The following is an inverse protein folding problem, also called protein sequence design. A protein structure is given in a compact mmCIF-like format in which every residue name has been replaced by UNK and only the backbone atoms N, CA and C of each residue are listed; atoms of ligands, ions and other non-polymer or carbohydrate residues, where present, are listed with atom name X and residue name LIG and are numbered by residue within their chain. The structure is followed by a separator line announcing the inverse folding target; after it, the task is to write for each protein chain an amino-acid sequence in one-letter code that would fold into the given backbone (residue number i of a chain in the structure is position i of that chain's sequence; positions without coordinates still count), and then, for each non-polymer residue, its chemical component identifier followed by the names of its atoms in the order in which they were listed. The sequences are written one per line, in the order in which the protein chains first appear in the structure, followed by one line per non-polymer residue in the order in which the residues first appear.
data_IF_583870045336
#
_entry.id   IF_583870045336
#
_cell.length_a   1.000
_cell.length_b   1.000
_cell.length_c   1.000
_cell.angle_alpha   90.00
_cell.angle_beta   90.00
_cell.angle_gamma   90.00
#
_symmetry.space_group_name_H-M   'P 1'
#
loop_
_entity.id
_entity.type
_entity.pdbx_description
1 polymer ?
#
# COMPACT_ATOMS: atom_id res chain seq x y z
N UNK A 1 0.39 12.67 -24.05
CA UNK A 1 -0.45 11.89 -23.54
C UNK A 1 -0.25 11.08 -22.47
N UNK A 2 -0.54 11.68 -21.12
CA UNK A 2 -0.02 10.80 -19.81
C UNK A 2 -0.99 10.25 -19.23
N UNK A 3 -2.30 10.25 -19.49
CA UNK A 3 -3.57 10.17 -18.87
C UNK A 3 -4.71 8.81 -19.31
N UNK A 4 -3.86 7.62 -19.92
CA UNK A 4 -4.89 6.68 -20.36
C UNK A 4 -4.24 5.10 -19.98
N UNK A 5 -3.46 5.24 -18.63
CA UNK A 5 -2.39 4.29 -18.18
C UNK A 5 -3.42 3.81 -16.77
N UNK A 6 -3.58 4.26 -15.88
CA UNK A 6 -3.97 3.90 -14.49
C UNK A 6 -5.55 4.20 -13.99
N UNK A 7 -6.37 5.00 -14.54
CA UNK A 7 -7.67 4.96 -14.15
C UNK A 7 -7.66 5.22 -12.27
N UNK A 8 -6.67 6.48 -11.91
CA UNK A 8 -6.29 6.53 -11.03
C UNK A 8 -7.46 7.58 -10.00
N UNK A 9 -8.13 7.41 -9.85
CA UNK A 9 -8.98 8.69 -8.75
C UNK A 9 -8.84 7.93 -6.97
N UNK A 10 -7.69 9.10 -7.11
CA UNK A 10 -7.45 9.04 -5.48
C UNK A 10 -7.13 10.73 -4.32
N UNK A 11 -8.51 10.05 -3.55
CA UNK A 11 -8.43 10.79 -2.48
C UNK A 11 -7.76 11.40 -1.85
N UNK A 12 -7.96 12.51 -1.00
CA UNK A 12 -6.67 13.51 -0.11
C UNK A 12 -6.82 13.09 1.06
N UNK A 13 -5.91 12.60 1.62
CA UNK A 13 -5.71 12.52 2.94
C UNK A 13 -4.77 13.16 3.94
N UNK A 14 -4.88 14.10 4.31
CA UNK A 14 -4.17 14.97 4.99
C UNK A 14 -3.49 14.63 6.26
N UNK A 15 -2.17 14.56 6.52
CA UNK A 15 -1.26 14.47 7.63
C UNK A 15 0.85 14.99 7.41
N UNK A 16 1.18 16.16 7.46
CA UNK A 16 2.53 16.02 7.04
C UNK A 16 3.15 17.05 8.42
N UNK A 17 3.72 16.31 8.66
CA UNK A 17 4.58 16.75 10.30
C UNK A 17 5.34 18.41 10.09
N UNK A 18 5.22 19.31 11.05
CA UNK A 18 5.88 20.73 10.93
C UNK A 18 7.24 20.26 11.01
N UNK A 19 8.16 20.79 10.42
CA UNK A 19 9.55 20.73 10.31
C UNK A 19 10.36 21.72 9.39
N UNK A 20 9.40 20.99 7.87
CA UNK A 20 10.32 21.56 6.69
C UNK A 20 8.86 22.33 6.06
N UNK A 21 8.92 23.31 5.59
CA UNK A 21 8.08 23.62 4.71
C UNK A 21 7.47 23.01 3.13
N UNK A 22 7.79 21.60 2.95
CA UNK A 22 7.73 21.11 2.10
C UNK A 22 6.51 20.71 1.53
N UNK A 23 6.57 21.65 0.69
CA UNK A 23 4.74 21.11 0.06
C UNK A 23 5.12 19.89 -0.96
N UNK A 24 4.32 19.24 -0.69
CA UNK A 24 3.92 17.71 -1.47
C UNK A 24 2.76 17.73 -2.20
N UNK A 25 2.78 17.66 -3.22
CA UNK A 25 1.66 17.04 -3.92
C UNK A 25 0.74 16.22 -3.93
N UNK A 26 1.20 14.73 -2.84
CA UNK A 26 0.92 13.44 -2.89
C UNK A 26 1.60 13.03 -1.56
N UNK A 27 1.25 12.04 -0.99
CA UNK A 27 1.93 11.37 0.24
C UNK A 27 1.05 10.17 0.33
N UNK A 28 1.63 9.26 0.41
CA UNK A 28 0.90 7.93 0.31
C UNK A 28 1.68 6.65 1.17
N UNK A 29 1.02 6.70 2.60
CA UNK A 29 2.09 5.57 3.25
C UNK A 29 1.03 4.29 3.64
N UNK A 30 2.31 2.70 3.35
CA UNK A 30 0.85 1.38 3.26
C UNK A 30 1.57 1.08 4.68
N UNK A 31 1.61 0.14 4.91
CA UNK A 31 1.90 -0.11 6.46
C UNK A 31 1.54 -2.10 6.20
N UNK A 32 2.34 -2.88 7.21
CA UNK A 32 2.33 -3.66 7.56
C UNK A 32 0.77 -4.34 7.76
N UNK A 33 0.18 -5.18 7.37
CA UNK A 33 -0.80 -5.85 7.76
C UNK A 33 -0.82 -6.26 9.52
N UNK A 34 0.38 -6.29 10.12
CA UNK A 34 0.56 -6.55 11.17
C UNK A 34 1.08 -5.62 12.31
N UNK A 35 1.19 -4.40 11.64
CA UNK A 35 1.45 -3.02 12.45
C UNK A 35 0.63 -2.93 13.34
N UNK A 36 0.94 -1.81 14.41
CA UNK A 36 0.05 -1.05 15.39
C UNK A 36 -0.64 -0.42 15.22
N UNK A 37 -0.94 0.24 13.82
CA UNK A 37 -1.71 1.09 13.26
C UNK A 37 -3.46 0.91 13.28
N UNK A 38 -3.78 1.94 13.82
CA UNK A 38 -5.19 1.61 14.36
C UNK A 38 -5.92 0.06 14.75
N UNK A 39 -4.75 -0.48 15.54
CA UNK A 39 -5.28 -2.15 16.58
C UNK A 39 -4.96 -1.45 17.99
N UNK A 40 -5.36 -2.34 19.06
CA UNK A 40 -5.21 -2.58 19.85
C UNK A 40 -3.65 -3.55 20.34
N UNK A 41 -3.23 -2.89 21.12
CA UNK A 41 -2.45 -3.43 21.53
C UNK A 41 -2.14 -4.98 21.87
N UNK A 42 -3.07 -5.36 21.95
CA UNK A 42 -2.79 -6.51 22.88
C UNK A 42 -3.51 -7.64 21.74
N UNK A 43 -4.21 -6.95 20.27
CA UNK A 43 -4.74 -7.92 19.26
C UNK A 43 -3.88 -9.01 18.86
N UNK A 44 -4.33 -10.04 18.40
CA UNK A 44 -3.77 -11.13 17.40
C UNK A 44 -3.08 -10.78 15.98
N UNK A 45 -3.75 -9.45 15.89
CA UNK A 45 -3.33 -8.59 14.92
C UNK A 45 -2.52 -7.71 14.51
N UNK A 46 -1.85 -7.42 15.79
CA UNK A 46 -0.82 -6.86 15.85
C UNK A 46 0.23 -7.71 16.30
N UNK A 47 1.21 -7.78 15.38
CA UNK A 47 2.93 -8.18 15.79
C UNK A 47 3.41 -6.92 16.12
N UNK A 48 3.57 -5.73 16.39
CA UNK A 48 4.09 -4.67 16.32
C UNK A 48 5.00 -4.59 15.12
N UNK A 49 4.75 -5.03 13.92
CA UNK A 49 5.70 -4.66 12.91
C UNK A 49 5.83 -3.60 11.87
N UNK A 50 6.98 -3.11 11.96
CA UNK A 50 7.26 -2.15 11.69
C UNK A 50 7.26 -2.41 9.60
N UNK A 51 6.96 -3.17 9.11
CA UNK A 51 7.34 -3.04 7.77
C UNK A 51 6.63 -1.94 7.46
N UNK A 52 6.75 -1.32 6.20
CA UNK A 52 6.54 -0.11 5.80
C UNK A 52 6.79 0.07 4.19
N UNK A 53 5.77 1.11 3.51
CA UNK A 53 6.30 1.88 2.13
C UNK A 53 5.82 3.17 2.36
N UNK A 54 6.31 4.07 1.94
CA UNK A 54 6.12 5.06 2.31
C UNK A 54 6.68 5.92 1.37
N UNK A 55 5.44 6.60 0.56
CA UNK A 55 5.73 7.85 -0.78
C UNK A 55 5.31 9.20 -0.86
N UNK A 56 6.38 9.98 -1.10
CA UNK A 56 6.02 11.16 -1.00
C UNK A 56 6.19 11.73 -2.34
N UNK A 57 5.39 12.76 -3.26
CA UNK A 57 5.86 13.45 -4.34
C UNK A 57 6.17 14.83 -3.63
N UNK A 58 6.99 15.62 -4.28
CA UNK A 58 7.32 17.19 -3.62
C UNK A 58 6.35 17.98 -4.59
N UNK A 59 6.39 19.00 -4.40
CA UNK A 59 5.80 20.01 -5.14
C UNK A 59 7.18 20.64 -5.96
N UNK A 60 6.94 20.88 -7.13
CA UNK A 60 8.26 21.10 -7.46
C UNK A 60 7.88 23.12 -8.14
N UNK A 61 8.16 23.45 -6.71
CA UNK A 61 8.37 25.47 -7.20
C UNK A 61 9.41 25.76 -7.98
N UNK A 62 9.83 26.89 -8.36
CA UNK A 62 10.64 27.37 -8.95
C UNK A 62 12.31 27.64 -8.03
N UNK A 63 11.77 27.56 -6.95
CA UNK A 63 12.14 27.83 -5.96
C UNK A 63 13.33 26.50 -5.57
N UNK A 64 12.33 25.53 -5.31
CA UNK A 64 12.71 24.27 -4.89
C UNK A 64 13.49 23.65 -6.62
N UNK A 65 13.54 24.23 -7.56
CA UNK A 65 14.57 23.17 -8.47
C UNK A 65 15.54 24.39 -8.21
N UNK A 66 15.99 25.31 -7.97
CA UNK A 66 17.11 26.21 -7.68
C UNK A 66 17.90 25.64 -6.27
N UNK A 67 17.58 24.85 -5.32
CA UNK A 67 17.73 24.50 -4.80
C UNK A 67 18.17 23.18 -3.88
N UNK A 68 16.95 22.57 -4.33
CA UNK A 68 17.06 20.75 -4.60
C UNK A 68 18.00 20.48 -5.25
N UNK A 69 18.97 19.61 -4.91
CA UNK A 69 20.05 19.10 -5.71
C UNK A 69 19.24 17.44 -6.43
N UNK A 70 18.53 16.90 -6.08
CA UNK A 70 17.90 15.98 -6.80
C UNK A 70 16.55 16.54 -8.17
N UNK A 71 16.69 17.64 -8.12
CA UNK A 71 15.64 18.20 -9.10
C UNK A 71 16.22 18.75 -10.03
N UNK A 72 17.46 18.86 -9.85
CA UNK A 72 18.24 19.43 -10.97
C UNK A 72 18.81 18.24 -12.13
N UNK A 73 18.73 16.89 -11.45
CA UNK A 73 18.97 15.73 -12.40
C UNK A 73 18.07 15.64 -13.13
N UNK A 74 18.59 14.71 -14.04
CA UNK A 74 17.96 14.45 -15.65
C UNK A 74 17.87 12.47 -15.96
N UNK A 75 16.50 12.59 -15.74
CA UNK A 75 14.89 13.31 -15.09
C UNK A 75 15.34 13.77 -13.89
N UNK A 76 14.55 14.27 -13.33
CA UNK A 76 14.68 15.03 -12.36
C UNK A 76 13.80 14.17 -11.34
N UNK A 77 14.33 13.94 -9.64
CA UNK A 77 14.04 13.18 -9.13
C UNK A 77 13.37 13.90 -7.86
N UNK A 78 11.61 14.57 -7.99
CA UNK A 78 10.69 14.85 -7.45
C UNK A 78 10.43 13.64 -5.72
N UNK A 79 10.57 12.51 -6.44
CA UNK A 79 9.87 11.56 -5.35
C UNK A 79 10.83 11.15 -4.47
N UNK A 80 10.52 11.21 -3.14
CA UNK A 80 10.86 10.22 -2.06
C UNK A 80 10.23 8.82 -2.17
N UNK A 81 11.06 7.46 -1.46
CA UNK A 81 10.19 6.55 -1.25
C UNK A 81 11.42 6.02 -0.39
N UNK A 82 10.17 5.65 0.95
CA UNK A 82 10.99 4.88 2.25
C UNK A 82 10.73 3.54 2.20
N UNK A 83 10.99 2.60 2.49
CA UNK A 83 10.87 1.19 2.28
C UNK A 83 11.80 0.99 3.66
N UNK A 84 10.38 0.26 4.14
CA UNK A 84 11.54 -0.99 5.34
C UNK A 84 10.79 -2.32 5.30
N UNK A 85 11.52 -2.86 5.19
CA UNK A 85 11.28 -4.75 4.56
C UNK A 85 11.58 -5.45 5.90
N UNK A 86 11.90 -5.14 7.01
CA UNK A 86 12.05 -5.64 8.04
C UNK A 86 10.99 -5.97 8.89
N UNK A 87 10.73 -7.12 8.80
CA UNK A 87 9.41 -8.00 9.48
C UNK A 87 9.43 -9.10 10.33
N UNK A 88 8.93 -8.88 11.64
CA UNK A 88 9.09 -9.72 12.69
C UNK A 88 8.06 -11.18 12.82
N UNK A 89 7.96 -11.06 11.22
CA UNK A 89 6.79 -12.33 11.41
C UNK A 89 6.98 -12.95 9.84
N UNK A 90 6.22 -14.29 9.94
CA UNK A 90 6.12 -14.33 8.48
C UNK A 90 5.25 -14.01 7.60
N UNK A 91 5.82 -13.73 6.53
CA UNK A 91 5.22 -12.64 5.38
C UNK A 91 4.68 -13.72 4.23
N UNK A 92 5.27 -15.29 4.43
CA UNK A 92 4.70 -16.11 3.10
C UNK A 92 3.91 -17.11 3.98
N UNK A 93 3.05 -16.92 5.49
CA UNK A 93 1.62 -17.53 5.92
C UNK A 93 0.48 -17.50 5.22
N UNK A 94 -0.46 -18.72 5.29
CA UNK A 94 -1.36 -18.60 4.59
C UNK A 94 -2.27 -17.49 5.13
N UNK A 95 -1.80 -17.09 6.97
CA UNK A 95 -2.79 -16.29 7.22
C UNK A 95 -2.22 -14.84 6.84
N UNK A 96 -1.12 -14.81 6.74
CA UNK A 96 -0.83 -13.36 5.75
C UNK A 96 -0.99 -13.56 5.16
N UNK A 97 -1.32 -14.13 3.78
CA UNK A 97 -2.05 -13.96 2.67
C UNK A 97 -3.62 -13.69 2.69
N UNK A 98 -4.33 -14.14 3.67
CA UNK A 98 -5.72 -13.90 3.83
C UNK A 98 -5.88 -12.10 3.70
N UNK A 99 -5.04 -11.64 4.33
CA UNK A 99 -5.38 -10.32 4.85
C UNK A 99 -5.18 -9.51 3.92
N UNK A 100 -4.45 -10.18 2.29
CA UNK A 100 -4.38 -9.38 1.37
C UNK A 100 -5.90 -8.45 0.93
N UNK A 101 -5.84 -7.03 0.28
CA UNK A 101 -7.13 -6.96 -0.56
C UNK A 101 -6.89 -8.00 -1.62
N UNK A 102 -8.37 -8.75 -1.75
CA UNK A 102 -8.26 -9.54 -3.05
C UNK A 102 -9.66 -8.32 -3.53
N UNK A 103 -9.32 -8.42 -5.41
CA UNK A 103 -10.08 -7.47 -5.74
C UNK A 103 -11.82 -8.16 -5.84
N UNK A 104 -12.63 -7.36 -5.60
CA UNK A 104 -14.07 -7.74 -5.26
C UNK A 104 -14.05 -8.71 -6.43
N UNK A 105 -14.22 -8.46 -7.94
CA UNK A 105 -14.21 -8.67 -8.88
C UNK A 105 -13.90 -10.41 -8.75
N UNK A 106 -11.95 -10.91 -8.58
CA UNK A 106 -11.56 -11.91 -8.65
C UNK A 106 -12.44 -12.53 -7.43
N UNK A 107 -12.35 -12.32 -6.98
CA UNK A 107 -13.42 -12.74 -5.60
C UNK A 107 -14.29 -13.50 -5.67
N UNK A 108 -15.04 -12.48 -6.32
CA UNK A 108 -16.55 -12.83 -6.86
C UNK A 108 -16.62 -14.06 -8.47
N UNK A 109 -14.83 -13.79 -9.11
CA UNK A 109 -15.11 -15.21 -10.04
C UNK A 109 -14.51 -16.59 -9.29
N UNK A 110 -13.57 -16.49 -8.54
CA UNK A 110 -13.24 -17.36 -8.05
C UNK A 110 -14.17 -18.35 -6.89
N UNK A 111 -15.16 -17.65 -6.32
CA UNK A 111 -16.14 -18.42 -5.55
C UNK A 111 -17.39 -18.88 -6.87
N UNK A 112 -17.35 -17.90 -7.79
CA UNK A 112 -18.53 -18.94 -8.40
C UNK A 112 -17.70 -19.99 -9.42
N UNK A 113 -16.41 -19.92 -9.91
CA UNK A 113 -16.14 -21.33 -10.34
C UNK A 113 -16.32 -22.73 -8.95
N UNK A 114 -15.73 -22.18 -7.60
CA UNK A 114 -16.00 -22.97 -6.45
C UNK A 114 -17.31 -23.66 -6.25
N UNK A 115 -18.26 -22.68 -6.54
CA UNK A 115 -19.89 -22.53 -6.48
C UNK A 115 -20.48 -23.56 -7.70
N UNK A 116 -19.44 -24.18 -8.91
CA UNK A 116 -20.19 -24.26 -10.34
C UNK A 116 -19.52 -25.64 -10.13
N UNK A 117 -19.18 -26.02 -9.01
CA UNK A 117 -18.60 -27.68 -9.10
C UNK A 117 -17.25 -28.23 -8.90
N UNK A 118 -16.28 -27.33 -8.23
CA UNK A 118 -15.08 -28.10 -7.87
C UNK A 118 -15.31 -28.17 -6.22
N UNK A 119 -16.61 -27.78 -5.78
CA UNK A 119 -16.87 -28.80 -4.21
C UNK A 119 -16.94 -30.12 -4.63
N UNK A 120 -16.22 -30.78 -4.24
CA UNK A 120 -15.98 -32.30 -4.00
C UNK A 120 -17.63 -33.04 -4.33
N UNK A 121 -17.82 -33.18 -5.84
CA UNK A 121 -19.21 -34.19 -5.79
C UNK A 121 -18.97 -35.54 -5.40
N UNK A 122 -18.19 -35.54 -4.73
CA UNK A 122 -18.14 -36.90 -4.01
C UNK A 122 -18.64 -36.92 -2.39
N UNK A 123 -20.07 -37.37 -2.29
CA UNK A 123 -20.39 -37.68 -0.71
C UNK A 123 -22.09 -37.48 -0.50
N UNK A 124 -22.91 -38.28 -1.82
CA UNK A 124 -24.37 -38.75 -1.40
C UNK A 124 -23.47 -39.78 -0.29
N UNK A 125 -23.96 -39.48 1.04
CA UNK A 125 -24.08 -40.75 1.80
C UNK A 125 -24.55 -40.16 3.30
N UNK A 126 -25.66 -40.08 3.32
CA UNK A 126 -26.32 -39.52 5.10
C UNK A 126 -25.93 -38.61 5.94
#
# INVERSE_FOLDING_TARGET
QFGKFDNSNWIIGNRINKGNNCRFIMHKKWLCSYSSHRKNSNSKKNQHCEGFIDILIKMVTKGSKKNDAYLKRDPPLNTIIKINLFHKHNCASADALKRLFIDPEVKATFLQYFADGLADHRGQYF
#
